data_IF_222349027944
#
_entry.id   IF_222349027944
#
_cell.length_a   1.000
_cell.length_b   1.000
_cell.length_c   1.000
_cell.angle_alpha   90.00
_cell.angle_beta   90.00
_cell.angle_gamma   90.00
#
_symmetry.space_group_name_H-M   'P 1'
#
loop_
_entity.id
_entity.type
_entity.pdbx_description
1 polymer ?
#
# COMPACT_ATOMS: atom_id res chain seq x y z
N UNK A 1 -5.39 15.01 4.64
CA UNK A 1 -5.91 13.29 5.26
C UNK A 1 -4.61 12.89 5.83
N UNK A 2 -3.75 13.54 6.37
CA UNK A 2 -2.75 12.78 7.38
C UNK A 2 -2.83 12.95 8.55
N UNK A 3 -2.90 11.50 9.22
CA UNK A 3 -2.53 12.07 10.89
C UNK A 3 -1.34 11.76 11.85
N UNK A 4 -1.37 11.81 13.07
CA UNK A 4 0.12 11.62 13.50
C UNK A 4 -0.30 10.80 14.37
N UNK A 5 0.80 9.54 14.54
CA UNK A 5 0.84 8.72 15.59
C UNK A 5 0.98 9.32 16.49
N UNK A 6 1.26 8.32 17.65
CA UNK A 6 1.70 8.96 19.04
C UNK A 6 3.41 9.02 18.96
N UNK A 7 3.75 8.27 17.90
CA UNK A 7 5.33 7.92 17.78
C UNK A 7 5.63 9.51 17.50
N UNK A 8 4.71 10.21 16.22
CA UNK A 8 5.27 11.44 16.06
C UNK A 8 5.01 10.56 14.28
N UNK A 9 5.01 9.78 14.07
CA UNK A 9 5.29 9.38 12.86
C UNK A 9 4.24 9.80 11.86
N UNK A 10 3.87 10.39 10.85
CA UNK A 10 2.75 10.90 9.85
C UNK A 10 2.49 9.38 9.12
N UNK A 11 0.98 9.28 8.86
CA UNK A 11 0.09 8.36 8.13
C UNK A 11 -1.02 8.83 7.66
N UNK A 12 -1.41 8.32 5.99
CA UNK A 12 -2.62 8.76 5.73
C UNK A 12 -3.48 8.17 6.06
N UNK A 13 -4.43 8.94 6.53
CA UNK A 13 -5.56 8.46 6.79
C UNK A 13 -6.94 7.46 6.55
N UNK A 14 -6.62 7.59 4.91
CA UNK A 14 -7.05 6.58 4.48
C UNK A 14 -5.92 5.56 3.66
N UNK A 15 -6.47 4.09 3.59
CA UNK A 15 -5.59 3.47 2.85
C UNK A 15 -6.47 2.20 1.90
N UNK A 16 -5.42 1.18 1.18
CA UNK A 16 -6.15 0.44 0.09
C UNK A 16 -5.50 -0.60 0.47
N UNK A 17 -6.11 -1.67 1.44
CA UNK A 17 -6.11 -3.19 1.48
C UNK A 17 -6.09 -4.78 0.46
N UNK A 18 -4.67 -5.05 0.53
CA UNK A 18 -4.73 -5.83 -0.54
C UNK A 18 -5.23 -7.44 -0.05
N UNK A 19 -6.56 -8.01 0.50
CA UNK A 19 -6.62 -8.72 0.56
C UNK A 19 -8.45 -9.17 -0.34
N UNK A 20 -8.24 -10.15 -0.89
CA UNK A 20 -7.38 -11.52 -1.43
C UNK A 20 -7.41 -11.45 -2.87
N UNK A 21 -7.05 -12.31 -3.21
CA UNK A 21 -6.44 -12.80 -4.81
C UNK A 21 -5.31 -11.82 -5.45
N UNK A 22 -4.38 -12.77 -5.64
CA UNK A 22 -3.01 -12.07 -5.72
C UNK A 22 -2.52 -11.87 -7.06
N UNK A 23 -3.58 -12.39 -8.04
CA UNK A 23 -3.30 -12.20 -9.75
C UNK A 23 -4.25 -10.51 -9.68
N UNK A 24 -5.06 -10.23 -8.93
CA UNK A 24 -5.43 -9.16 -8.61
C UNK A 24 -4.84 -8.17 -8.22
N UNK A 25 -3.67 -7.86 -7.33
CA UNK A 25 -3.31 -7.13 -6.56
C UNK A 25 -2.36 -6.10 -7.12
N UNK A 26 -1.25 -6.51 -8.01
CA UNK A 26 -0.72 -5.43 -8.69
C UNK A 26 -1.63 -4.43 -9.53
N UNK A 27 -2.10 -4.71 -10.23
CA UNK A 27 -3.19 -3.87 -10.78
C UNK A 27 -3.90 -2.70 -10.54
N UNK A 28 -4.89 -3.59 -9.17
CA UNK A 28 -5.69 -3.02 -8.25
C UNK A 28 -4.45 -1.91 -7.13
N UNK A 29 -3.50 -2.52 -6.71
CA UNK A 29 -2.40 -1.40 -5.64
C UNK A 29 -1.79 -0.11 -6.54
N UNK A 30 -1.73 -0.80 -8.33
CA UNK A 30 -1.41 0.38 -9.75
C UNK A 30 -2.33 1.58 -9.38
N UNK A 31 -3.46 1.49 -9.42
CA UNK A 31 -4.92 1.85 -9.19
C UNK A 31 -5.06 2.86 -8.87
N UNK A 32 -4.57 1.94 -7.49
CA UNK A 32 -5.20 3.01 -6.20
C UNK A 32 -4.10 4.25 -6.29
N UNK A 33 -2.86 3.64 -6.02
CA UNK A 33 -1.67 4.60 -6.15
C UNK A 33 -1.72 5.64 -7.18
N UNK A 34 -2.07 5.69 -8.25
CA UNK A 34 -2.90 6.96 -9.39
C UNK A 34 -4.28 7.73 -9.09
N UNK A 35 -5.01 6.96 -7.91
CA UNK A 35 -5.85 7.36 -7.66
C UNK A 35 -5.75 8.36 -6.51
N UNK A 36 -4.73 8.35 -6.39
CA UNK A 36 -4.30 9.22 -4.94
C UNK A 36 -4.15 8.76 -3.55
N UNK A 37 -4.10 7.44 -3.35
CA UNK A 37 -3.83 6.44 -2.20
C UNK A 37 -2.32 6.35 -1.86
N UNK A 38 -2.00 6.98 -0.83
CA UNK A 38 -0.82 6.93 -0.06
C UNK A 38 -0.26 5.89 0.62
N UNK A 39 -1.21 5.51 1.14
CA UNK A 39 -1.41 4.28 2.33
C UNK A 39 -1.61 2.65 1.41
N UNK A 40 -1.19 1.96 1.59
CA UNK A 40 -1.20 0.24 1.19
C UNK A 40 -0.92 -0.84 2.48
N UNK A 41 -2.15 -1.30 2.63
CA UNK A 41 -1.87 -2.34 4.02
C UNK A 41 -2.07 -3.78 3.02
N UNK A 42 -1.38 -4.48 3.96
CA UNK A 42 -0.93 -5.70 3.13
C UNK A 42 -0.64 -6.76 4.52
N UNK A 43 -0.68 -8.00 4.36
CA UNK A 43 -0.49 -9.06 5.61
C UNK A 43 0.22 -10.49 4.96
N UNK A 44 1.85 -11.06 5.69
CA UNK A 44 2.41 -12.11 5.20
C UNK A 44 1.59 -13.21 4.84
N UNK A 45 0.27 -13.81 5.91
CA UNK A 45 -0.48 -14.71 5.34
C UNK A 45 -1.31 -14.52 3.89
N UNK A 46 -1.42 -13.49 3.49
CA UNK A 46 -2.45 -13.04 2.40
C UNK A 46 -1.53 -13.57 1.44
N UNK A 47 0.24 -13.61 1.20
CA UNK A 47 0.53 -14.38 -0.04
C UNK A 47 1.18 -12.95 -1.15
N UNK A 48 0.16 -11.88 -0.75
CA UNK A 48 0.28 -10.84 -1.69
C UNK A 48 1.36 -9.82 -1.91
N UNK A 49 2.31 -9.99 -0.75
CA UNK A 49 3.65 -8.85 -0.44
C UNK A 49 4.06 -9.01 -1.99
N UNK A 50 4.78 -9.80 -3.03
CA UNK A 50 5.15 -9.95 -4.01
C UNK A 50 4.65 -9.11 -5.44
N UNK A 51 3.04 -8.99 -5.37
CA UNK A 51 2.26 -8.34 -6.28
C UNK A 51 2.41 -6.72 -5.59
N UNK A 52 2.22 -6.03 -4.18
CA UNK A 52 2.49 -5.16 -3.81
C UNK A 52 4.02 -4.46 -4.13
N UNK A 53 4.76 -5.31 -4.31
CA UNK A 53 6.03 -4.40 -4.42
C UNK A 53 5.96 -4.25 -5.62
N UNK A 54 5.65 -5.15 -6.59
CA UNK A 54 5.72 -5.11 -8.19
C UNK A 54 4.98 -4.14 -8.65
N UNK A 55 3.48 -3.34 -8.19
CA UNK A 55 2.77 -2.68 -8.14
C UNK A 55 3.32 -1.18 -7.99
N UNK A 56 4.31 -1.08 -6.33
CA UNK A 56 4.80 0.10 -5.89
C UNK A 56 5.85 0.45 -7.48
N UNK A 57 6.74 -0.69 -7.56
CA UNK A 57 7.77 -0.02 -8.66
C UNK A 57 6.96 0.14 -9.98
N UNK A 58 5.91 -0.34 -10.17
CA UNK A 58 5.74 -0.17 -11.70
C UNK A 58 3.98 0.72 -11.67
N UNK A 59 4.11 1.41 -10.52
CA UNK A 59 3.71 2.87 -10.62
C UNK A 59 3.63 4.13 -10.80
N UNK A 60 5.19 3.95 -10.61
CA UNK A 60 5.80 5.34 -11.34
C UNK A 60 5.33 6.44 -9.83
N UNK A 61 5.31 6.17 -8.85
CA UNK A 61 4.71 6.71 -7.74
C UNK A 61 5.88 6.82 -6.82
N UNK A 62 6.70 7.96 -6.59
CA UNK A 62 7.96 7.99 -5.15
C UNK A 62 7.31 6.83 -4.28
N UNK A 63 8.67 5.73 -3.99
CA UNK A 63 8.55 5.13 -2.53
C UNK A 63 8.97 5.96 -1.25
N UNK A 64 8.98 6.92 -1.01
CA UNK A 64 8.89 8.08 -0.12
C UNK A 64 7.76 8.35 0.26
N UNK A 65 6.71 8.04 -0.73
CA UNK A 65 5.46 9.17 -1.09
C UNK A 65 4.25 7.80 -0.66
N UNK A 66 4.60 6.72 -0.37
CA UNK A 66 3.88 5.44 0.30
C UNK A 66 4.16 4.92 1.57
N UNK A 67 3.19 5.16 2.25
CA UNK A 67 3.35 4.16 3.30
C UNK A 67 2.97 3.22 3.56
N UNK A 68 3.69 1.63 3.60
CA UNK A 68 3.38 0.49 3.81
C UNK A 68 3.40 0.17 5.07
N UNK A 69 2.49 -0.82 5.02
CA UNK A 69 2.42 -1.65 6.20
C UNK A 69 1.80 -3.40 6.15
N UNK A 70 3.11 -4.16 6.83
CA UNK A 70 2.17 -5.71 6.94
C UNK A 70 1.90 -5.73 8.30
N UNK A 71 1.66 -7.54 8.52
CA UNK A 71 1.90 -8.00 9.90
C UNK A 71 2.64 -9.63 10.05
N UNK A 72 2.67 -9.90 11.11
CA UNK A 72 3.65 -10.92 11.03
C UNK A 72 2.59 -12.61 11.28
#
# INVERSE_FOLDING_TARGET
TIQKLNTGAPIPAIGFATWQDNEAQEPAVIAALKAGYHHIDTVRIYGTEPAVSAAIKHSGVPRSNIFIMTKL
#
